data_IF_892655379357
#
_entry.id   IF_892655379357
#
_cell.length_a   1.000
_cell.length_b   1.000
_cell.length_c   1.000
_cell.angle_alpha   90.00
_cell.angle_beta   90.00
_cell.angle_gamma   90.00
#
_symmetry.space_group_name_H-M   'P 1'
#
loop_
_entity.id
_entity.type
_entity.pdbx_description
1 polymer ?
#
# COMPACT_ATOMS: atom_id res chain seq x y z
N UNK A 1 22.57 7.11 -34.08
CA UNK A 1 21.44 5.78 -34.05
C UNK A 1 20.84 5.71 -32.98
N UNK A 2 19.64 5.93 -32.91
CA UNK A 2 18.87 5.56 -31.57
C UNK A 2 19.35 3.93 -31.20
N UNK A 3 19.57 4.07 -30.11
CA UNK A 3 19.95 3.04 -29.31
C UNK A 3 18.38 2.06 -28.86
N UNK A 4 17.93 1.28 -29.39
CA UNK A 4 16.81 0.19 -28.95
C UNK A 4 17.23 -0.62 -28.35
N UNK A 5 16.81 -1.28 -27.63
CA UNK A 5 16.50 -2.66 -26.79
C UNK A 5 16.12 -3.64 -27.53
N UNK A 6 16.00 -3.34 -28.71
CA UNK A 6 15.34 -4.72 -29.46
C UNK A 6 15.35 -4.53 -31.03
N UNK A 7 16.40 -4.20 -31.38
CA UNK A 7 17.08 -4.55 -32.70
C UNK A 7 17.47 -5.55 -32.87
N UNK A 8 16.66 -6.78 -32.62
CA UNK A 8 17.31 -8.55 -33.11
C UNK A 8 17.38 -8.08 -34.40
N UNK A 9 18.63 -8.94 -35.01
CA UNK A 9 18.54 -9.03 -36.38
C UNK A 9 17.51 -9.77 -37.30
N UNK A 10 16.81 -10.43 -36.52
CA UNK A 10 15.23 -11.15 -36.57
C UNK A 10 14.04 -10.51 -36.53
N UNK A 11 13.22 -9.95 -37.81
CA UNK A 11 12.28 -9.50 -37.75
C UNK A 11 10.86 -10.84 -37.03
N UNK A 12 10.41 -10.43 -36.09
CA UNK A 12 9.44 -11.30 -35.49
C UNK A 12 8.04 -10.40 -35.68
N UNK A 13 6.96 -11.71 -35.76
CA UNK A 13 5.39 -11.15 -35.79
C UNK A 13 5.13 -10.44 -35.03
N UNK A 14 3.84 -9.47 -35.72
CA UNK A 14 3.41 -9.09 -34.00
C UNK A 14 3.14 -9.90 -33.25
N UNK A 15 2.52 -11.15 -33.66
CA UNK A 15 2.22 -12.39 -32.76
C UNK A 15 2.94 -13.43 -32.08
N UNK A 16 4.12 -13.04 -32.92
CA UNK A 16 4.89 -14.46 -31.98
C UNK A 16 5.96 -13.23 -31.18
N UNK A 17 5.47 -12.05 -30.71
CA UNK A 17 6.18 -10.50 -29.59
C UNK A 17 4.70 -10.89 -28.82
N UNK A 18 3.51 -10.53 -29.41
CA UNK A 18 2.36 -11.06 -27.93
C UNK A 18 2.73 -12.14 -27.48
N UNK A 19 2.88 -13.03 -28.16
CA UNK A 19 3.04 -14.70 -27.38
C UNK A 19 4.12 -14.67 -26.39
N UNK A 20 5.29 -13.77 -26.67
CA UNK A 20 6.58 -13.98 -25.95
C UNK A 20 6.04 -12.77 -24.70
N UNK A 21 5.42 -11.59 -24.94
CA UNK A 21 5.03 -10.67 -23.92
C UNK A 21 3.69 -11.64 -22.69
N UNK A 22 3.26 -12.37 -23.16
CA UNK A 22 2.08 -13.39 -22.43
C UNK A 22 2.94 -13.89 -21.70
N UNK A 23 3.66 -14.98 -22.27
CA UNK A 23 3.93 -15.97 -21.23
C UNK A 23 5.08 -15.51 -20.58
N UNK A 24 6.02 -13.95 -21.06
CA UNK A 24 7.03 -13.67 -20.39
C UNK A 24 6.30 -12.76 -19.00
N UNK A 25 5.51 -12.65 -19.30
CA UNK A 25 4.93 -11.61 -18.06
C UNK A 25 3.89 -12.73 -17.23
N UNK A 26 3.53 -13.65 -17.66
CA UNK A 26 3.17 -14.80 -16.82
C UNK A 26 4.02 -15.30 -15.92
N UNK A 27 5.39 -16.00 -16.64
CA UNK A 27 5.99 -16.06 -15.62
C UNK A 27 6.72 -15.12 -14.69
N UNK A 28 7.08 -13.83 -15.31
CA UNK A 28 7.20 -12.98 -13.91
C UNK A 28 6.96 -12.57 -12.52
N UNK A 29 4.90 -12.75 -13.02
CA UNK A 29 4.15 -12.17 -12.34
C UNK A 29 3.99 -13.72 -11.48
N UNK A 30 3.63 -14.57 -11.90
CA UNK A 30 4.22 -15.81 -11.24
C UNK A 30 5.16 -16.20 -10.15
N UNK A 31 5.99 -15.97 -10.61
CA UNK A 31 7.32 -15.94 -10.02
C UNK A 31 7.54 -14.95 -8.78
N UNK A 32 7.13 -13.71 -9.05
CA UNK A 32 7.41 -12.24 -8.50
C UNK A 32 6.27 -12.66 -7.18
N UNK A 33 5.34 -12.59 -7.72
CA UNK A 33 3.60 -12.82 -6.56
C UNK A 33 3.88 -14.50 -5.86
N UNK A 34 4.61 -15.06 -5.99
CA UNK A 34 5.06 -16.60 -5.41
C UNK A 34 5.96 -16.35 -4.49
N UNK A 35 7.14 -15.34 -4.42
CA UNK A 35 7.86 -14.94 -3.37
C UNK A 35 7.29 -14.14 -2.37
N UNK A 36 6.09 -13.61 -2.38
CA UNK A 36 5.48 -12.37 -1.71
C UNK A 36 4.12 -13.69 -1.04
N UNK A 37 3.83 -14.47 -1.68
CA UNK A 37 2.79 -15.24 -1.21
C UNK A 37 3.75 -16.27 -0.06
N UNK A 38 4.56 -17.05 -0.54
CA UNK A 38 5.57 -17.73 0.19
C UNK A 38 6.52 -16.54 1.41
N UNK A 39 6.39 -15.06 1.34
CA UNK A 39 6.73 -14.75 2.71
C UNK A 39 5.40 -14.26 3.51
N UNK A 40 4.37 -14.22 2.94
CA UNK A 40 3.30 -13.60 3.96
C UNK A 40 1.92 -14.33 4.04
N UNK A 41 2.22 -15.58 3.30
CA UNK A 41 0.79 -16.28 3.55
C UNK A 41 1.03 -17.40 4.68
N UNK A 42 0.04 -17.94 5.78
CA UNK A 42 0.01 -18.26 6.74
C UNK A 42 0.58 -19.88 6.59
N UNK A 43 1.34 -20.24 7.31
CA UNK A 43 1.74 -21.81 7.04
C UNK A 43 2.92 -22.01 6.11
N UNK A 44 3.07 -21.15 5.09
CA UNK A 44 4.42 -20.96 4.02
C UNK A 44 5.86 -21.60 5.06
N UNK A 45 6.71 -22.34 4.06
CA UNK A 45 8.03 -22.34 4.88
C UNK A 45 8.75 -21.77 4.63
N UNK A 46 8.25 -19.90 4.03
CA UNK A 46 9.16 -18.88 3.48
C UNK A 46 8.64 -18.01 4.98
N UNK A 47 7.71 -18.34 5.58
CA UNK A 47 7.20 -17.50 6.35
C UNK A 47 7.76 -16.36 7.18
N UNK A 48 8.12 -14.73 7.01
CA UNK A 48 8.78 -14.04 8.19
C UNK A 48 10.26 -14.00 7.47
N UNK A 49 10.68 -14.68 6.09
CA UNK A 49 11.92 -14.21 5.78
C UNK A 49 12.60 -12.82 5.65
N UNK A 50 11.70 -11.67 5.81
CA UNK A 50 11.85 -10.58 5.39
C UNK A 50 12.07 -9.76 4.05
N UNK A 51 11.97 -8.39 4.41
CA UNK A 51 11.99 -7.88 2.55
C UNK A 51 13.09 -7.89 1.90
N UNK A 52 14.17 -8.01 2.18
CA UNK A 52 15.50 -7.96 1.37
C UNK A 52 15.35 -9.40 0.39
N UNK A 53 14.82 -10.50 0.98
CA UNK A 53 14.99 -11.65 0.10
C UNK A 53 13.92 -11.68 -0.80
N UNK A 54 12.27 -11.08 -0.30
CA UNK A 54 11.64 -10.23 -1.06
C UNK A 54 11.99 -9.90 -2.48
N UNK A 55 12.70 -8.86 -2.04
CA UNK A 55 13.05 -7.72 -3.21
C UNK A 55 13.60 -8.71 -4.26
N UNK A 56 14.72 -9.55 -3.89
CA UNK A 56 15.17 -10.46 -4.66
C UNK A 56 14.40 -11.50 -5.48
N UNK A 57 13.41 -11.61 -4.50
CA UNK A 57 13.23 -12.73 -5.23
C UNK A 57 12.53 -11.82 -6.66
N UNK A 58 12.02 -10.90 -6.48
CA UNK A 58 11.29 -10.09 -7.32
C UNK A 58 11.77 -9.40 -8.37
N UNK A 59 12.78 -9.25 -8.00
CA UNK A 59 14.18 -8.54 -9.04
C UNK A 59 14.32 -10.18 -10.01
N UNK A 60 14.79 -11.20 -9.75
CA UNK A 60 15.17 -12.34 -10.39
C UNK A 60 14.04 -12.66 -11.31
N UNK A 61 12.68 -12.74 -10.70
CA UNK A 61 11.27 -12.78 -11.68
C UNK A 61 11.34 -12.17 -13.06
N UNK A 62 11.83 -10.80 -12.98
CA UNK A 62 11.49 -10.73 -14.22
C UNK A 62 12.98 -10.34 -14.65
N UNK A 63 13.92 -10.96 -14.63
CA UNK A 63 15.41 -10.88 -14.82
C UNK A 63 15.19 -12.16 -15.78
N UNK A 64 14.78 -13.41 -15.37
CA UNK A 64 14.92 -14.58 -16.51
C UNK A 64 13.95 -14.65 -17.37
N UNK A 65 12.53 -14.22 -17.63
CA UNK A 65 11.99 -13.77 -18.52
C UNK A 65 12.38 -12.80 -19.24
N UNK A 66 13.00 -11.80 -19.04
CA UNK A 66 13.60 -10.97 -20.16
C UNK A 66 15.04 -11.64 -20.76
N UNK A 67 15.94 -12.67 -20.21
CA UNK A 67 17.06 -13.15 -20.52
C UNK A 67 16.43 -14.42 -21.53
N UNK A 68 15.06 -14.77 -21.30
CA UNK A 68 14.62 -16.34 -22.09
C UNK A 68 13.89 -15.43 -23.07
N UNK A 69 13.14 -14.20 -23.31
CA UNK A 69 12.57 -13.93 -24.54
C UNK A 69 13.03 -12.38 -24.78
N UNK A 70 14.32 -11.85 -24.45
CA UNK A 70 14.18 -10.65 -24.97
C UNK A 70 14.78 -10.39 -26.45
N UNK A 71 15.46 -11.74 -27.23
CA UNK A 71 15.74 -11.54 -28.56
C UNK A 71 14.56 -11.68 -29.25
N UNK A 72 12.99 -11.75 -28.64
CA UNK A 72 11.43 -11.81 -29.51
C UNK A 72 11.18 -10.35 -29.26
N UNK A 73 10.78 -10.47 -27.76
CA UNK A 73 9.79 -9.59 -27.11
C UNK A 73 9.75 -9.84 -25.21
N UNK A 74 10.31 -8.60 -24.98
CA UNK A 74 10.38 -8.65 -23.27
C UNK A 74 10.36 -7.36 -22.82
N UNK A 75 9.48 -6.44 -22.96
CA UNK A 75 8.90 -5.39 -22.20
C UNK A 75 8.07 -5.55 -21.00
N UNK A 76 7.34 -6.65 -20.91
CA UNK A 76 6.56 -7.18 -19.62
C UNK A 76 5.79 -6.16 -18.34
N UNK A 77 5.62 -4.91 -19.54
CA UNK A 77 5.37 -3.78 -18.87
C UNK A 77 5.16 -2.48 -19.43
N UNK A 78 3.68 -1.95 -19.11
CA UNK A 78 2.68 -1.32 -20.14
C UNK A 78 3.48 -0.10 -20.04
N UNK A 79 4.29 0.78 -18.99
CA UNK A 79 4.55 1.69 -18.77
C UNK A 79 6.52 1.78 -20.30
N UNK A 80 6.90 0.75 -19.87
CA UNK A 80 7.95 0.49 -20.95
C UNK A 80 7.67 0.11 -22.32
N UNK A 81 6.63 -0.03 -22.68
CA UNK A 81 6.11 -0.11 -24.21
C UNK A 81 5.86 1.20 -24.26
N UNK A 82 5.56 2.09 -23.27
CA UNK A 82 4.91 3.35 -23.69
C UNK A 82 6.22 4.18 -23.65
N UNK A 83 7.07 4.26 -23.12
CA UNK A 83 8.76 4.74 -23.24
C UNK A 83 9.21 4.49 -24.79
N UNK A 84 9.12 3.11 -25.21
CA UNK A 84 9.48 2.90 -26.33
C UNK A 84 8.67 3.59 -27.45
N UNK A 85 7.28 3.53 -27.38
CA UNK A 85 6.46 4.55 -28.33
C UNK A 85 6.79 6.11 -28.58
N UNK A 86 7.15 6.60 -26.79
CA UNK A 86 7.30 7.94 -26.88
C UNK A 86 9.07 8.21 -27.59
N UNK A 87 9.99 6.96 -27.58
CA UNK A 87 11.39 6.95 -27.93
C UNK A 87 11.22 6.58 -29.45
N UNK A 88 10.17 6.52 -30.66
CA UNK A 88 10.22 6.32 -31.58
C UNK A 88 10.14 4.90 -32.12
N UNK A 89 10.62 3.71 -31.08
CA UNK A 89 10.94 2.46 -31.17
C UNK A 89 9.68 1.55 -31.90
N UNK A 90 8.71 1.86 -31.25
CA UNK A 90 7.34 0.95 -31.68
C UNK A 90 6.34 2.07 -32.05
N UNK A 91 5.43 1.27 -33.06
CA UNK A 91 4.23 1.52 -33.20
C UNK A 91 3.07 2.04 -32.20
N UNK A 92 2.12 2.63 -33.04
CA UNK A 92 0.77 2.48 -31.74
C UNK A 92 0.17 1.60 -31.44
N UNK A 93 -0.31 0.66 -32.98
CA UNK A 93 -0.42 -0.51 -32.82
C UNK A 93 -0.02 -1.63 -31.70
N UNK A 94 1.29 -1.69 -31.80
CA UNK A 94 2.80 -2.17 -31.53
C UNK A 94 2.22 -2.16 -29.74
N UNK A 95 2.68 -1.00 -29.63
CA UNK A 95 2.02 -0.67 -27.84
C UNK A 95 0.93 -0.64 -27.40
N UNK A 96 -0.25 -1.02 -28.00
CA UNK A 96 -1.50 -1.29 -27.30
C UNK A 96 -1.42 -2.67 -27.34
N UNK A 97 -0.85 -3.45 -28.96
CA UNK A 97 -1.12 -4.87 -28.62
C UNK A 97 -0.10 -6.18 -27.54
N UNK A 98 1.26 -4.84 -27.30
CA UNK A 98 1.90 -5.66 -26.51
C UNK A 98 1.93 -5.53 -25.34
N UNK A 99 0.43 -4.29 -24.57
CA UNK A 99 0.34 -3.79 -23.57
C UNK A 99 -0.69 -4.53 -23.06
N UNK A 100 -1.38 -4.94 -23.97
CA UNK A 100 -3.03 -6.03 -23.57
C UNK A 100 -1.99 -7.77 -23.45
N UNK A 101 -1.67 -7.73 -24.35
CA UNK A 101 -0.86 -9.09 -23.95
C UNK A 101 -0.13 -9.30 -22.32
N UNK A 102 0.79 -8.27 -21.96
CA UNK A 102 1.29 -8.40 -20.62
C UNK A 102 -0.02 -8.53 -19.57
N UNK A 103 -0.91 -7.34 -19.89
CA UNK A 103 -2.09 -7.43 -18.75
C UNK A 103 -2.95 -8.86 -19.05
N UNK A 104 -2.75 -9.50 -19.60
CA UNK A 104 -3.05 -10.94 -19.94
C UNK A 104 -2.07 -11.90 -19.21
N UNK A 105 -0.88 -11.94 -19.49
CA UNK A 105 0.64 -12.69 -19.10
C UNK A 105 -0.10 -12.33 -17.23
N UNK A 106 0.16 -11.24 -16.40
CA UNK A 106 0.03 -10.97 -15.68
C UNK A 106 -1.58 -11.56 -14.49
N UNK A 107 -2.36 -11.44 -15.50
CA UNK A 107 -3.79 -12.16 -14.98
C UNK A 107 -3.48 -13.24 -14.95
N UNK A 108 -3.05 -14.30 -15.56
CA UNK A 108 -2.89 -15.95 -15.99
C UNK A 108 -1.58 -16.18 -14.61
N UNK A 109 -0.85 -15.25 -15.05
CA UNK A 109 0.56 -15.50 -13.63
C UNK A 109 -0.11 -15.62 -12.05
N UNK A 110 -1.03 -14.37 -12.21
CA UNK A 110 -1.63 -14.27 -10.69
C UNK A 110 -2.52 -15.83 -10.29
N UNK A 111 -3.46 -16.18 -11.30
CA UNK A 111 -3.97 -17.69 -11.27
C UNK A 111 -3.13 -18.45 -11.08
N UNK A 112 -1.59 -18.65 -11.44
CA UNK A 112 -0.82 -19.58 -11.44
C UNK A 112 -0.37 -20.10 -10.20
N UNK A 113 -0.25 -18.82 -9.80
CA UNK A 113 0.34 -18.84 -8.38
C UNK A 113 -0.91 -18.80 -7.25
N UNK A 114 -2.39 -18.74 -7.24
CA UNK A 114 -3.15 -19.08 -6.26
C UNK A 114 -3.88 -20.52 -6.25
N UNK A 115 -3.45 -21.41 -7.47
CA UNK A 115 -3.67 -22.52 -7.66
C UNK A 115 -2.86 -23.04 -7.20
N UNK A 116 -1.46 -22.85 -7.30
CA UNK A 116 0.07 -23.31 -6.10
C UNK A 116 -0.38 -23.38 -4.80
N UNK A 117 -0.96 -21.99 -4.26
CA UNK A 117 -0.88 -21.57 -2.91
C UNK A 117 -2.51 -22.02 -2.29
N UNK A 118 -3.16 -22.37 -3.51
CA UNK A 118 -4.42 -22.69 -2.77
C UNK A 118 -5.00 -23.33 -1.19
N UNK A 119 -3.75 -23.93 -0.68
CA UNK A 119 -4.14 -24.79 0.66
C UNK A 119 -3.96 -23.29 1.42
N UNK A 120 -3.19 -22.55 1.10
CA UNK A 120 -2.79 -21.26 2.16
C UNK A 120 -3.80 -20.28 2.58
N UNK A 121 -3.89 -19.79 0.87
CA UNK A 121 -5.33 -18.91 1.01
C UNK A 121 -6.21 -19.52 1.29
N UNK A 122 -6.18 -20.62 1.61
CA UNK A 122 -7.56 -21.06 2.21
C UNK A 122 -7.71 -21.27 4.27
N UNK A 123 -6.86 -20.77 4.29
CA UNK A 123 -6.30 -20.66 5.57
C UNK A 123 -7.04 -18.86 6.19
N UNK A 124 -7.68 -19.11 7.24
CA UNK A 124 -8.60 -17.84 7.74
C UNK A 124 -8.25 -17.62 9.01
N UNK A 125 -7.69 -16.59 9.90
CA UNK A 125 -7.65 -16.39 11.36
C UNK A 125 -9.30 -16.77 11.97
N UNK A 126 -9.11 -17.56 13.23
CA UNK A 126 -10.18 -17.88 13.94
C UNK A 126 -10.59 -17.29 15.00
N UNK A 127 -11.82 -16.85 15.45
CA UNK A 127 -12.41 -16.07 16.18
C UNK A 127 -11.75 -16.86 17.73
N UNK A 128 -11.00 -16.01 18.78
CA UNK A 128 -10.62 -16.20 20.08
C UNK A 128 -11.65 -17.25 20.85
N UNK A 129 -11.08 -18.09 20.92
CA UNK A 129 -11.79 -19.27 22.02
C UNK A 129 -12.29 -18.38 23.58
N UNK A 130 -13.70 -18.51 23.62
CA UNK A 130 -13.83 -18.03 24.70
C UNK A 130 -14.01 -18.99 25.81
N UNK A 131 -12.97 -18.88 26.36
CA UNK A 131 -12.49 -19.66 27.67
C UNK A 131 -11.40 -18.70 28.82
N UNK A 132 -11.88 -18.54 29.87
CA UNK A 132 -11.52 -17.54 31.08
C UNK A 132 -9.34 -17.85 30.78
N UNK A 133 -9.14 -18.29 30.11
CA UNK A 133 -7.49 -18.29 30.01
C UNK A 133 -7.65 -17.65 28.12
N UNK A 134 -7.42 -16.75 28.62
CA UNK A 134 -6.45 -15.45 27.63
C UNK A 134 -5.31 -15.56 27.73
N UNK A 135 -4.91 -16.42 26.04
CA UNK A 135 -3.88 -16.65 26.22
C UNK A 135 -2.40 -15.67 25.87
N UNK A 136 -2.59 -14.50 26.80
CA UNK A 136 -1.87 -13.86 26.98
C UNK A 136 -1.16 -13.64 28.66
N UNK A 137 -1.72 -14.54 29.50
CA UNK A 137 -1.09 -14.96 30.57
C UNK A 137 -0.69 -16.02 30.97
N UNK A 138 -0.96 -17.06 29.93
CA UNK A 138 -0.34 -18.23 30.06
C UNK A 138 0.54 -18.95 28.85
N UNK A 139 1.70 -18.58 28.41
CA UNK A 139 2.72 -19.72 28.17
C UNK A 139 3.80 -18.87 28.08
N UNK A 140 5.12 -19.31 28.62
CA UNK A 140 6.40 -19.02 28.54
C UNK A 140 7.13 -19.58 27.35
N UNK A 141 6.41 -20.35 26.98
CA UNK A 141 7.15 -21.55 26.20
C UNK A 141 6.49 -22.44 25.52
N UNK A 142 5.13 -22.43 24.64
CA UNK A 142 4.93 -23.59 23.81
C UNK A 142 4.33 -22.39 22.82
N UNK A 143 4.47 -23.00 21.14
CA UNK A 143 4.85 -24.27 20.81
C UNK A 143 3.77 -24.86 19.75
N UNK A 144 3.74 -25.17 18.65
CA UNK A 144 3.37 -26.05 17.72
C UNK A 144 2.07 -25.61 17.18
N UNK A 145 1.44 -24.72 16.46
CA UNK A 145 0.56 -25.18 15.21
C UNK A 145 -0.96 -25.20 15.32
N UNK A 146 -1.55 -24.32 16.38
CA UNK A 146 -3.36 -24.42 15.40
C UNK A 146 -4.01 -23.14 15.38
N UNK A 147 -3.73 -22.00 16.40
CA UNK A 147 -4.11 -20.61 16.26
C UNK A 147 -3.09 -19.30 16.40
N UNK A 148 -2.79 -19.09 15.10
CA UNK A 148 -2.20 -18.01 15.19
C UNK A 148 -2.61 -16.56 15.07
N UNK A 149 -2.41 -16.22 16.74
CA UNK A 149 -2.48 -15.09 16.89
C UNK A 149 -1.38 -14.26 17.01
N UNK A 150 -1.49 -13.88 15.91
CA UNK A 150 -0.34 -12.71 14.67
C UNK A 150 0.57 -11.57 15.83
N UNK A 151 1.93 -12.20 15.60
CA UNK A 151 2.55 -11.26 16.54
C UNK A 151 2.47 -9.35 16.05
N UNK A 152 2.82 -8.54 16.91
CA UNK A 152 2.57 -7.26 16.24
C UNK A 152 3.46 -6.91 15.34
N UNK A 153 4.51 -7.63 14.75
CA UNK A 153 5.56 -7.36 13.73
C UNK A 153 4.61 -7.85 12.87
N UNK A 154 3.56 -9.21 12.58
CA UNK A 154 2.96 -9.95 11.91
C UNK A 154 1.77 -9.00 11.15
N UNK A 155 1.39 -8.37 11.85
CA UNK A 155 0.46 -7.42 12.08
C UNK A 155 0.98 -5.88 11.54
N UNK A 156 1.90 -5.44 11.46
CA UNK A 156 2.83 -5.06 10.78
C UNK A 156 3.55 -4.78 9.21
N UNK A 157 3.80 -6.31 9.22
CA UNK A 157 4.69 -7.42 7.68
C UNK A 157 3.09 -7.48 6.87
N UNK A 158 2.04 -7.59 7.18
CA UNK A 158 0.47 -7.78 6.37
C UNK A 158 0.31 -6.60 6.70
N UNK A 159 0.25 -5.37 7.21
CA UNK A 159 -0.58 -4.76 7.55
C UNK A 159 0.57 -3.01 7.09
N UNK A 160 0.67 -2.69 6.26
CA UNK A 160 0.68 -1.38 6.04
C UNK A 160 -0.37 -0.49 6.80
N UNK A 161 0.25 -0.20 7.40
CA UNK A 161 0.09 1.18 8.78
C UNK A 161 -2.07 0.72 8.99
N UNK A 162 -2.23 -0.08 9.72
CA UNK A 162 -3.58 -0.85 10.07
C UNK A 162 -3.98 0.34 11.34
N UNK A 163 -3.78 1.68 10.92
CA UNK A 163 -4.62 2.91 11.92
C UNK A 163 -6.07 2.86 11.55
N UNK A 164 -6.69 2.92 12.34
CA UNK A 164 -8.25 2.75 11.91
C UNK A 164 -8.34 4.37 11.65
N UNK A 165 -7.39 5.21 11.99
CA UNK A 165 -8.30 6.72 11.03
C UNK A 165 -7.60 6.52 10.10
N UNK A 166 -6.49 5.50 8.87
CA UNK A 166 -6.37 5.64 8.14
C UNK A 166 -7.47 4.67 7.10
N UNK A 167 -8.16 3.89 7.69
CA UNK A 167 -8.76 2.82 6.81
C UNK A 167 -10.28 3.52 6.84
N UNK A 168 -10.68 4.83 7.80
CA UNK A 168 -11.88 5.34 7.65
C UNK A 168 -11.13 6.16 6.42
N UNK A 169 -10.15 7.11 6.19
CA UNK A 169 -10.01 7.69 4.98
C UNK A 169 -9.81 7.26 3.35
N UNK A 170 -9.85 5.70 3.93
CA UNK A 170 -9.83 4.84 2.54
C UNK A 170 -11.14 4.33 2.03
N UNK A 171 -12.20 4.30 2.85
CA UNK A 171 -13.03 3.52 2.56
C UNK A 171 -14.28 4.67 2.61
N UNK A 172 -14.47 6.07 2.72
CA UNK A 172 -15.26 6.98 2.84
C UNK A 172 -14.51 8.88 3.20
N UNK A 173 -13.98 8.72 2.13
CA UNK A 173 -13.31 10.01 2.37
C UNK A 173 -13.80 11.60 3.02
N UNK A 174 -15.24 11.67 2.76
CA UNK A 174 -16.37 12.75 2.90
C UNK A 174 -16.46 12.70 5.14
N UNK A 175 -16.70 11.77 5.10
CA UNK A 175 -17.06 11.28 6.82
C UNK A 175 -15.98 10.93 7.30
N UNK A 176 -14.89 10.71 7.36
CA UNK A 176 -13.25 10.67 7.92
C UNK A 176 -13.00 12.37 8.79
N UNK A 177 -13.57 13.25 7.77
CA UNK A 177 -13.38 14.63 8.74
C UNK A 177 -14.18 14.94 9.66
N UNK A 178 -15.67 14.43 9.11
CA UNK A 178 -16.42 15.24 10.52
C UNK A 178 -16.45 14.08 11.63
N UNK A 179 -16.15 12.81 11.36
CA UNK A 179 -15.79 11.69 12.60
C UNK A 179 -14.57 11.91 13.50
N UNK A 180 -13.42 12.29 12.58
CA UNK A 180 -12.33 12.96 13.13
C UNK A 180 -12.52 14.21 14.50
N UNK A 181 -13.69 14.85 13.72
CA UNK A 181 -13.69 16.04 14.69
C UNK A 181 -14.49 15.46 16.24
N UNK A 182 -15.99 15.03 15.54
CA UNK A 182 -16.67 13.76 16.90
C UNK A 182 -15.81 13.54 18.10
N UNK A 183 -15.01 12.78 17.61
CA UNK A 183 -14.08 11.82 18.40
C UNK A 183 -13.22 12.90 19.12
N UNK A 184 -12.45 13.29 18.30
CA UNK A 184 -12.04 14.67 19.05
C UNK A 184 -12.68 15.45 20.66
N UNK A 185 -13.81 16.01 19.96
CA UNK A 185 -14.84 16.48 21.03
C UNK A 185 -15.11 15.36 22.32
N UNK A 186 -15.29 14.02 21.93
CA UNK A 186 -15.34 12.86 23.03
C UNK A 186 -14.18 12.66 24.04
N UNK A 187 -13.05 12.86 23.45
CA UNK A 187 -11.88 12.64 24.00
C UNK A 187 -11.11 14.03 25.22
N UNK A 188 -11.98 14.99 24.28
CA UNK A 188 -11.59 16.20 25.06
C UNK A 188 -12.68 16.33 26.58
N UNK A 189 -13.86 16.04 25.95
CA UNK A 189 -14.75 15.70 27.23
C UNK A 189 -14.40 14.65 28.61
N UNK A 190 -14.37 13.68 28.12
CA UNK A 190 -13.14 12.61 28.77
C UNK A 190 -12.14 12.69 29.65
N UNK A 191 -11.01 13.50 29.08
CA UNK A 191 -9.67 14.17 29.97
C UNK A 191 -10.73 15.41 30.49
N UNK A 192 -11.25 16.41 30.31
CA UNK A 192 -12.11 17.12 31.00
C UNK A 192 -13.16 16.57 32.38
N UNK A 193 -13.36 15.72 32.60
CA UNK A 193 -14.43 14.93 33.19
C UNK A 193 -13.39 14.34 34.23
N UNK A 194 -11.95 13.67 34.06
CA UNK A 194 -11.08 13.04 34.33
C UNK A 194 -10.74 14.28 35.46
N UNK A 195 -10.02 15.27 34.93
CA UNK A 195 -9.42 16.77 35.05
C UNK A 195 -10.18 17.05 36.42
N UNK A 196 -11.11 16.86 36.63
CA UNK A 196 -12.62 17.18 37.45
C UNK A 196 -12.20 16.79 38.41
N UNK A 197 -12.32 15.09 38.37
CA UNK A 197 -12.36 14.24 39.56
C UNK A 197 -11.42 14.58 40.16
N UNK A 198 -9.90 13.92 39.37
CA UNK A 198 -8.70 14.45 40.05
C UNK A 198 -8.37 16.15 40.88
N UNK A 199 -9.31 17.09 40.45
CA UNK A 199 -9.42 18.47 41.34
C UNK A 199 -10.31 17.96 42.26
N UNK A 200 -11.33 16.98 42.42
CA UNK A 200 -12.24 17.16 43.55
C UNK A 200 -11.76 16.22 44.07
N UNK A 201 -10.78 14.90 44.34
CA UNK A 201 -10.46 14.30 45.14
C UNK A 201 -8.67 15.13 45.80
N UNK A 202 -8.57 15.52 45.42
CA UNK A 202 -7.58 16.84 45.57
C UNK A 202 -7.72 17.68 46.95
N UNK A 203 -8.79 18.57 46.79
CA UNK A 203 -9.81 19.46 47.62
C UNK A 203 -10.08 18.67 48.81
N UNK A 204 -10.58 17.35 48.47
CA UNK A 204 -10.71 16.31 49.31
C UNK A 204 -9.85 15.81 50.18
N UNK A 205 -8.59 15.79 49.62
CA UNK A 205 -7.18 15.17 50.70
C UNK A 205 -7.06 16.66 51.54
N UNK A 206 -7.05 17.70 50.49
CA UNK A 206 -6.48 18.79 51.37
C UNK A 206 -7.83 19.60 52.45
N UNK A 207 -8.80 18.96 52.43
CA UNK A 207 -9.65 19.51 53.62
C UNK A 207 -9.76 17.87 54.85
N UNK A 208 -8.81 16.56 54.68
CA UNK A 208 -8.72 15.88 55.53
C UNK A 208 -9.71 14.83 55.40
N UNK A 209 -10.31 15.17 54.67
CA UNK A 209 -11.84 13.70 54.30
C UNK A 209 -11.53 13.00 53.70
N UNK A 210 -10.48 12.40 53.11
CA UNK A 210 -9.99 11.08 52.41
C UNK A 210 -9.01 11.24 52.43
N UNK A 211 -8.14 9.62 52.55
CA UNK A 211 -7.27 9.04 52.40
C UNK A 211 -6.71 8.75 51.26
N UNK A 212 -5.91 9.34 50.50
CA UNK A 212 -5.83 9.18 48.72
C UNK A 212 -5.47 7.96 48.64
N UNK A 213 -6.38 6.79 48.11
CA UNK A 213 -6.05 5.53 47.68
C UNK A 213 -4.51 5.15 46.67
N UNK A 214 -3.70 6.07 46.27
CA UNK A 214 -2.39 5.81 46.13
C UNK A 214 -1.40 6.60 46.77
N UNK A 215 -0.80 6.32 47.28
CA UNK A 215 0.13 6.98 48.49
C UNK A 215 1.43 7.31 47.68
N UNK A 216 1.50 8.62 47.67
CA UNK A 216 2.86 9.32 47.79
C UNK A 216 3.05 10.95 47.95
N UNK A 217 1.75 11.32 48.41
CA UNK A 217 1.78 13.14 48.69
C UNK A 217 1.36 12.81 50.23
N UNK A 218 2.62 13.50 50.84
CA UNK A 218 1.96 14.00 52.53
C UNK A 218 2.39 15.41 52.73
N UNK A 219 2.81 16.21 51.43
CA UNK A 219 3.30 17.36 51.95
C UNK A 219 1.54 18.50 51.27
N UNK A 220 1.54 19.67 52.13
CA UNK A 220 0.39 20.38 51.82
C UNK A 220 0.77 21.23 50.68
N UNK A 221 2.32 21.31 50.31
CA UNK A 221 2.75 22.55 49.35
C UNK A 221 2.71 21.84 47.84
N UNK A 222 3.06 20.52 48.11
CA UNK A 222 2.33 19.76 46.79
C UNK A 222 1.47 19.58 46.41
N UNK A 223 0.72 19.26 47.41
CA UNK A 223 -1.04 19.45 46.82
C UNK A 223 -1.59 20.60 46.06
N UNK A 224 -1.03 21.83 46.35
CA UNK A 224 -1.29 23.23 45.66
C UNK A 224 -0.42 23.31 44.63
N UNK A 225 0.32 22.78 44.53
CA UNK A 225 1.25 22.91 43.60
C UNK A 225 0.77 21.92 42.06
N UNK A 226 0.38 20.56 42.65
CA UNK A 226 -0.57 19.97 41.17
C UNK A 226 -2.25 20.81 41.33
N UNK A 227 -2.96 21.42 42.21
CA UNK A 227 -4.10 22.15 41.88
C UNK A 227 -3.88 22.99 40.91
N UNK A 228 -2.62 24.02 41.01
CA UNK A 228 -2.58 25.20 40.24
C UNK A 228 -2.65 24.91 38.88
N UNK A 229 -1.48 23.49 38.63
CA UNK A 229 -1.23 22.84 37.51
C UNK A 229 -1.97 22.18 36.66
N UNK A 230 -3.35 21.62 37.66
CA UNK A 230 -4.64 21.00 37.09
C UNK A 230 -5.54 22.45 36.55
N UNK A 231 -5.58 23.47 36.80
CA UNK A 231 -6.03 24.96 36.50
C UNK A 231 -5.53 25.36 35.21
N UNK A 232 -4.17 25.42 35.19
CA UNK A 232 -3.84 25.86 34.61
C UNK A 232 -3.55 24.94 32.80
N UNK A 233 -4.07 23.44 32.91
CA UNK A 233 -4.26 22.22 32.07
C UNK A 233 -5.70 22.71 31.63
N UNK A 234 -6.65 22.95 32.41
CA UNK A 234 -8.09 22.79 32.52
C UNK A 234 -8.65 23.88 31.58
N UNK A 235 -7.45 25.33 31.63
CA UNK A 235 -7.31 26.53 31.12
C UNK A 235 -7.58 26.13 29.53
N UNK A 236 -5.74 25.62 29.25
CA UNK A 236 -5.35 25.17 28.08
C UNK A 236 -6.18 24.69 27.11
N UNK A 237 -6.94 23.48 27.93
CA UNK A 237 -7.88 22.16 27.12
C UNK A 237 -9.19 23.32 26.80
N UNK A 238 -9.85 24.52 27.23
CA UNK A 238 -10.95 25.35 27.25
C UNK A 238 -10.44 25.92 25.82
N UNK A 239 -9.23 26.60 25.88
CA UNK A 239 -8.81 27.18 24.64
C UNK A 239 -9.04 26.09 23.48
N UNK A 240 -8.80 25.27 23.30
CA UNK A 240 -7.87 23.97 22.54
C UNK A 240 -9.89 23.57 21.81
N UNK A 241 -10.62 23.37 23.08
CA UNK A 241 -11.97 23.04 22.41
C UNK A 241 -12.94 24.05 21.96
N UNK A 242 -12.16 25.40 22.58
CA UNK A 242 -12.79 26.63 21.21
C UNK A 242 -12.23 27.04 20.14
N UNK A 243 -11.22 26.48 19.60
CA UNK A 243 -10.53 26.70 18.36
C UNK A 243 -11.30 25.60 17.72
N UNK A 244 -11.46 24.21 18.52
CA UNK A 244 -12.13 22.92 17.26
C UNK A 244 -13.84 23.53 17.16
N UNK A 245 -14.35 24.55 17.49
CA UNK A 245 -15.42 24.85 17.50
C UNK A 245 -15.44 26.12 16.56
N UNK A 246 -14.63 26.83 16.47
CA UNK A 246 -14.35 27.71 15.29
C UNK A 246 -13.83 27.14 13.86
N UNK A 247 -13.45 26.00 13.95
CA UNK A 247 -12.93 25.04 12.88
C UNK A 247 -14.37 24.32 12.25
N UNK A 248 -14.78 23.42 13.10
CA UNK A 248 -15.95 22.99 12.95
C UNK A 248 -17.38 24.27 12.18
N UNK A 249 -17.60 25.37 12.70
CA UNK A 249 -18.20 26.26 12.17
C UNK A 249 -17.77 26.48 10.54
N UNK A 250 -16.53 26.88 10.76
CA UNK A 250 -15.86 27.10 9.51
C UNK A 250 -16.09 26.11 8.51
N UNK A 251 -15.95 24.99 8.76
CA UNK A 251 -15.99 23.47 7.93
C UNK A 251 -17.32 23.89 7.30
N UNK A 252 -18.49 23.53 8.45
CA UNK A 252 -19.70 23.87 8.33
C UNK A 252 -20.07 25.05 7.25
N UNK A 253 -19.27 26.34 7.26
CA UNK A 253 -19.79 27.22 6.22
C UNK A 253 -19.34 26.99 4.86
N UNK A 254 -18.24 26.19 4.66
CA UNK A 254 -17.74 25.97 3.40
C UNK A 254 -18.63 24.70 3.00
N UNK A 255 -18.92 23.53 3.46
CA UNK A 255 -20.00 22.60 2.82
C UNK A 255 -21.43 22.72 3.26
N UNK A 256 -21.68 23.86 3.19
CA UNK A 256 -23.19 24.13 3.33
C UNK A 256 -23.65 24.88 1.81
N UNK A 257 -22.75 25.02 0.56
CA UNK A 257 -22.94 25.42 -0.37
C UNK A 257 -23.01 25.00 -1.09
N UNK A 258 -23.00 23.61 -0.77
CA UNK A 258 -23.64 22.22 -2.12
C UNK A 258 -24.82 21.69 -1.84
N UNK A 259 -26.03 21.96 -2.01
CA UNK A 259 -27.29 20.95 -2.41
C UNK A 259 -28.25 21.00 -1.69
N UNK A 260 -29.06 22.60 -2.07
CA UNK A 260 -30.53 21.98 -1.84
C UNK A 260 -31.19 21.15 -2.39
N UNK A 261 -31.98 19.95 -2.11
CA UNK A 261 -32.85 19.19 -2.82
C UNK A 261 -33.84 18.43 -2.01
N UNK A 262 -35.02 18.50 -2.84
CA UNK A 262 -36.52 18.72 -1.67
C UNK A 262 -36.68 17.33 -1.52
N UNK A 263 -37.50 17.89 -0.43
CA UNK A 263 -37.89 16.38 0.66
C UNK A 263 -39.44 16.13 -0.14
N UNK A 264 -39.84 15.01 -0.19
CA UNK A 264 -40.82 14.21 -0.49
C UNK A 264 -41.35 13.62 0.44
N UNK A 265 -42.88 14.30 0.83
CA UNK A 265 -43.91 14.29 2.28
C UNK A 265 -44.87 12.84 1.42
N UNK A 266 -44.55 11.80 2.73
CA UNK A 266 -45.88 11.10 2.49
C UNK A 266 -46.32 10.50 3.54
N UNK A 267 -47.50 11.52 4.03
CA UNK A 267 -47.86 10.75 5.89
C UNK A 267 -49.09 9.81 5.53
N UNK A 268 -48.54 9.17 6.31
CA UNK A 268 -50.07 8.31 6.61
C UNK A 268 -49.87 7.21 8.03
N UNK A 269 -50.65 8.08 9.05
CA UNK A 269 -50.18 7.66 10.66
C UNK A 269 -51.17 6.74 11.06
N UNK A 270 -51.30 6.54 12.41
CA UNK A 270 -51.98 6.14 13.40
C UNK A 270 -51.65 6.27 14.58
N UNK A 271 -51.99 7.46 15.37
CA UNK A 271 -52.42 7.93 16.65
C UNK A 271 -52.10 7.40 18.12
N UNK A 272 -51.67 8.41 18.65
CA UNK A 272 -51.41 8.48 20.02
C UNK A 272 -51.91 8.56 21.03
N UNK A 273 -53.15 7.49 21.64
CA UNK A 273 -53.77 7.72 22.65
C UNK A 273 -52.58 7.86 24.07
N UNK A 274 -52.92 8.44 25.23
CA UNK A 274 -52.12 8.87 26.63
C UNK A 274 -52.68 7.92 27.06
N UNK A 275 -51.75 7.02 27.65
CA UNK A 275 -51.59 6.07 28.96
C UNK A 275 -50.43 5.42 29.70
N UNK A 276 -49.63 5.76 30.82
CA UNK A 276 -48.78 5.40 31.70
C UNK A 276 -47.30 5.60 31.35
N UNK A 277 -46.78 6.11 32.39
CA UNK A 277 -44.91 6.52 32.32
C UNK A 277 -44.18 5.11 32.24
N UNK A 278 -43.80 5.26 30.76
CA UNK A 278 -42.82 4.50 30.25
C UNK A 278 -41.36 4.99 30.05
N UNK A 279 -40.73 4.66 31.01
CA UNK A 279 -39.33 4.64 31.09
C UNK A 279 -38.66 5.19 29.71
N UNK A 280 -37.91 6.42 29.65
CA UNK A 280 -37.41 6.98 28.83
C UNK A 280 -36.21 5.49 28.71
N UNK A 281 -36.10 4.33 27.48
CA UNK A 281 -34.71 3.64 27.80
C UNK A 281 -33.86 4.87 26.84
N UNK A 282 -33.18 5.63 28.15
CA UNK A 282 -31.63 6.00 27.31
C UNK A 282 -31.15 5.02 26.50
N UNK A 283 -30.85 5.63 25.26
CA UNK A 283 -30.09 4.37 24.26
C UNK A 283 -29.16 3.86 24.82
N UNK A 284 -29.47 2.75 24.58
CA UNK A 284 -28.48 1.53 24.50
C UNK A 284 -27.03 1.90 24.55
N UNK A 285 -26.43 2.47 25.60
CA UNK A 285 -24.74 3.03 25.83
C UNK A 285 -24.22 1.88 25.31
N UNK A 286 -23.65 1.40 23.92
CA UNK A 286 -22.85 0.04 23.71
C UNK A 286 -21.86 -0.03 24.74
N UNK A 287 -21.92 -0.87 25.25
CA UNK A 287 -21.01 -1.63 26.25
C UNK A 287 -19.87 -1.79 25.21
N UNK A 288 -18.41 -1.05 25.79
CA UNK A 288 -17.30 -0.96 25.32
C UNK A 288 -16.71 -2.29 25.11
N UNK A 289 -16.31 -2.30 23.87
CA UNK A 289 -16.10 -3.52 22.87
C UNK A 289 -15.53 -4.34 24.08
N UNK A 290 -15.48 -5.85 24.10
CA UNK A 290 -13.98 -6.31 24.55
C UNK A 290 -12.92 -6.36 23.70
N UNK A 291 -11.77 -5.90 24.55
CA UNK A 291 -10.46 -6.01 23.53
C UNK A 291 -10.22 -7.35 23.10
N UNK A 292 -10.80 -8.80 23.06
CA UNK A 292 -10.14 -9.60 22.24
C UNK A 292 -11.07 -9.58 20.98
N UNK A 293 -12.05 -8.98 21.05
CA UNK A 293 -13.19 -8.96 19.57
C UNK A 293 -12.49 -7.92 18.66
N UNK A 294 -11.88 -6.36 19.29
CA UNK A 294 -11.26 -5.57 18.89
C UNK A 294 -9.81 -6.04 18.07
N UNK A 295 -9.16 -7.08 19.05
CA UNK A 295 -7.88 -7.86 18.18
C UNK A 295 -8.38 -8.87 16.89
N UNK A 296 -9.34 -9.54 17.17
CA UNK A 296 -10.02 -10.30 16.37
C UNK A 296 -10.11 -9.75 14.90
N UNK A 297 -10.71 -8.56 14.80
CA UNK A 297 -11.23 -7.49 13.61
C UNK A 297 -9.95 -7.13 13.51
N UNK A 298 -8.92 -6.30 13.86
CA UNK A 298 -7.83 -6.32 13.52
C UNK A 298 -6.93 -7.29 12.70
N UNK A 299 -6.91 -8.57 13.58
CA UNK A 299 -6.68 -9.81 12.63
C UNK A 299 -6.84 -9.68 10.53
N UNK A 300 -8.75 -10.13 11.36
CA UNK A 300 -9.12 -10.13 10.20
C UNK A 300 -8.91 -8.96 8.65
N UNK A 301 -8.51 -7.92 9.35
CA UNK A 301 -8.12 -6.72 8.27
C UNK A 301 -6.90 -7.32 7.80
N UNK A 302 -5.91 -7.24 8.58
CA UNK A 302 -4.91 -7.69 8.32
C UNK A 302 -4.62 -8.87 7.17
N UNK A 303 -5.18 -9.68 7.30
CA UNK A 303 -5.21 -10.93 6.70
C UNK A 303 -5.89 -10.59 5.27
N UNK A 304 -6.71 -9.75 5.25
CA UNK A 304 -7.54 -9.44 4.12
C UNK A 304 -6.56 -8.16 3.31
N UNK A 305 -5.52 -7.45 4.37
CA UNK A 305 -4.91 -6.54 3.59
C UNK A 305 -3.74 -7.46 3.06
N UNK A 306 -3.35 -8.35 3.78
CA UNK A 306 -2.48 -9.21 3.25
C UNK A 306 -2.44 -10.10 1.48
N UNK A 307 -3.67 -10.94 1.64
CA UNK A 307 -4.24 -11.18 0.33
C UNK A 307 -4.22 -10.33 -0.31
N UNK A 308 -4.74 -9.13 -0.45
CA UNK A 308 -4.23 -8.43 -1.75
C UNK A 308 -3.30 -8.32 -2.11
N UNK A 309 -2.41 -7.71 -1.23
CA UNK A 309 -0.79 -7.49 -1.31
C UNK A 309 -0.22 -8.56 -1.69
N UNK A 310 -0.21 -9.76 -1.97
CA UNK A 310 0.14 -10.76 -2.20
C UNK A 310 -0.35 -10.70 -4.21
N UNK A 311 -0.90 -9.46 -4.22
CA UNK A 311 -1.58 -9.67 -6.03
C UNK A 311 -1.55 -8.56 -6.30
N UNK A 312 -1.55 -7.20 -5.34
CA UNK A 312 -1.58 -5.89 -5.80
C UNK A 312 -0.90 -5.40 -4.84
N UNK A 313 0.05 -4.20 -5.50
CA UNK A 313 0.29 -3.27 -4.40
C UNK A 313 -0.63 -2.36 -3.98
N UNK A 314 -0.33 -1.64 -2.83
CA UNK A 314 -1.26 -0.97 -1.34
C UNK A 314 -0.29 -0.11 -0.58
N UNK A 315 -0.40 1.36 -0.58
CA UNK A 315 0.42 2.07 -0.13
C UNK A 315 0.44 1.91 1.65
N UNK A 316 1.98 2.04 2.30
CA UNK A 316 2.10 1.58 3.68
C UNK A 316 1.36 2.91 4.37
N UNK A 317 1.08 4.20 3.43
CA UNK A 317 0.26 5.22 4.56
C UNK A 317 -0.39 5.55 3.03
N UNK A 318 -1.77 6.20 3.07
CA UNK A 318 -2.68 6.32 2.08
C UNK A 318 -2.59 7.79 2.33
N UNK A 319 -1.50 8.28 0.98
CA UNK A 319 -1.29 9.58 0.69
C UNK A 319 -1.30 10.27 -0.66
N UNK A 320 -2.31 9.66 -1.85
CA UNK A 320 -2.32 9.51 -2.92
C UNK A 320 -1.38 10.64 -3.50
N UNK A 321 -1.53 11.76 -3.66
CA UNK A 321 -0.36 12.62 -4.34
C UNK A 321 1.08 11.99 -3.85
N UNK A 322 1.42 11.78 -2.63
CA UNK A 322 2.38 10.94 -2.13
C UNK A 322 3.10 9.92 -3.12
N UNK A 323 2.05 9.06 -3.14
CA UNK A 323 2.35 8.00 -3.78
C UNK A 323 2.66 7.67 -4.94
N UNK A 324 1.51 8.46 -5.74
CA UNK A 324 1.74 8.55 -6.90
C UNK A 324 2.99 9.33 -7.51
N UNK A 325 3.37 10.07 -7.14
CA UNK A 325 4.66 11.05 -6.73
C UNK A 325 6.12 9.63 -6.63
N UNK A 326 5.91 8.68 -5.46
CA UNK A 326 6.85 7.31 -5.69
C UNK A 326 6.59 6.40 -6.98
N UNK A 327 5.38 6.17 -7.30
CA UNK A 327 5.15 5.43 -8.55
C UNK A 327 5.97 6.27 -9.72
N UNK A 328 5.68 7.25 -10.13
CA UNK A 328 5.94 8.06 -11.02
C UNK A 328 7.73 8.21 -11.11
N UNK A 329 8.76 8.43 -9.89
CA UNK A 329 9.90 8.68 -10.09
C UNK A 329 10.62 7.38 -10.12
N UNK A 330 10.05 6.16 -9.37
CA UNK A 330 10.27 4.86 -9.52
C UNK A 330 10.30 4.20 -10.90
N UNK A 331 9.23 4.29 -11.85
CA UNK A 331 8.74 4.18 -13.12
C UNK A 331 10.16 5.24 -13.66
N UNK A 332 10.66 5.99 -13.95
CA UNK A 332 11.28 7.01 -14.81
C UNK A 332 12.88 6.06 -14.21
N UNK A 333 12.99 6.24 -12.74
CA UNK A 333 14.09 5.16 -12.44
C UNK A 333 14.36 4.41 -13.53
N UNK A 334 13.08 3.07 -13.37
CA UNK A 334 13.53 2.02 -13.95
C UNK A 334 13.80 1.96 -15.09
N UNK A 335 13.25 2.61 -16.05
CA UNK A 335 13.46 2.90 -17.74
C UNK A 335 14.16 3.38 -18.06
N UNK A 336 14.45 4.65 -17.68
CA UNK A 336 15.55 5.46 -17.91
C UNK A 336 17.35 4.67 -17.70
N UNK A 337 17.17 3.96 -16.84
CA UNK A 337 18.37 3.18 -16.74
C UNK A 337 18.24 1.92 -17.05
N UNK A 338 17.72 1.21 -17.62
CA UNK A 338 16.99 -0.14 -17.79
C UNK A 338 17.69 0.45 -19.47
N UNK A 339 17.60 1.33 -19.84
CA UNK A 339 17.70 1.62 -21.45
C UNK A 339 18.57 2.21 -21.69
N UNK A 340 19.34 3.10 -20.87
CA UNK A 340 20.44 3.63 -20.68
C UNK A 340 21.81 2.69 -20.91
N UNK A 341 21.64 1.77 -20.09
CA UNK A 341 22.16 0.10 -19.58
C UNK A 341 22.12 -0.46 -21.52
N UNK A 342 20.96 -0.58 -21.67
CA UNK A 342 20.85 -1.25 -23.20
C UNK A 342 21.28 -0.77 -24.22
N UNK A 343 21.54 0.56 -24.30
CA UNK A 343 22.35 2.30 -25.43
C UNK A 343 23.85 1.73 -25.18
N UNK A 344 24.20 2.19 -24.25
CA UNK A 344 25.97 1.33 -24.03
C UNK A 344 25.60 0.31 -24.77
N UNK A 345 25.51 -1.37 -24.29
CA UNK A 345 25.45 -2.41 -24.88
C UNK A 345 25.51 -2.47 -26.25
N UNK A 346 24.38 -1.81 -27.16
CA UNK A 346 24.41 -1.33 -28.48
C UNK A 346 26.16 -1.14 -28.77
N UNK A 347 26.49 -0.50 -28.30
CA UNK A 347 27.61 0.24 -28.61
C UNK A 347 28.95 -0.93 -28.80
N UNK A 348 28.42 -1.64 -28.10
CA UNK A 348 29.81 -3.13 -27.87
C UNK A 348 29.84 -3.40 -29.42
N UNK A 349 31.45 -4.21 -29.58
CA UNK A 349 31.80 -5.16 -30.78
C UNK A 349 31.39 -6.37 -30.24
N UNK A 350 31.19 -7.36 -31.63
CA UNK A 350 31.08 -8.79 -31.24
C UNK A 350 32.55 -9.64 -31.16
N UNK A 351 32.73 -10.51 -29.97
CA UNK A 351 31.47 -11.04 -28.95
C UNK A 351 30.69 -10.52 -28.34
N UNK A 352 31.41 -9.51 -27.53
CA UNK A 352 30.97 -8.78 -26.39
C UNK A 352 29.58 -8.09 -26.13
N UNK A 353 29.55 -8.14 -27.73
CA UNK A 353 27.71 -8.00 -27.54
C UNK A 353 26.92 -8.98 -27.33
N UNK A 354 26.90 -9.78 -27.51
CA UNK A 354 25.80 -11.43 -27.34
C UNK A 354 26.07 -11.97 -26.27
N UNK A 355 27.74 -11.33 -25.54
CA UNK A 355 27.53 -11.85 -24.08
C UNK A 355 26.82 -10.86 -23.17
N UNK A 356 26.61 -9.37 -23.62
CA UNK A 356 26.07 -7.98 -22.92
C UNK A 356 24.62 -8.69 -22.74
N UNK A 357 24.10 -9.52 -23.95
CA UNK A 357 22.59 -9.51 -24.45
C UNK A 357 21.81 -10.00 -23.90
N UNK A 358 22.76 -11.57 -23.63
CA UNK A 358 22.71 -12.43 -22.91
C UNK A 358 22.49 -12.55 -21.55
N UNK A 359 23.20 -11.28 -20.60
CA UNK A 359 23.24 -11.33 -19.34
C UNK A 359 21.95 -9.63 -18.95
N UNK A 360 22.09 -9.23 -19.96
CA UNK A 360 21.01 -8.12 -19.65
C UNK A 360 20.04 -8.27 -18.70
N UNK A 361 19.61 -9.37 -18.88
CA UNK A 361 17.75 -9.63 -18.20
C UNK A 361 18.79 -9.77 -16.38
N UNK A 362 19.77 -10.52 -16.11
CA UNK A 362 20.34 -10.55 -14.42
C UNK A 362 20.66 -8.89 -14.40
N UNK A 363 21.48 -8.07 -15.10
CA UNK A 363 21.45 -6.75 -14.82
C UNK A 363 20.41 -5.74 -14.32
N UNK A 364 18.99 -6.68 -15.26
CA UNK A 364 17.59 -5.66 -14.86
C UNK A 364 17.81 -6.47 -13.49
N UNK A 365 17.57 -7.72 -13.43
CA UNK A 365 17.41 -8.07 -11.83
C UNK A 365 17.69 -7.77 -10.96
N UNK A 366 18.99 -7.29 -10.75
CA UNK A 366 19.97 -7.03 -9.64
C UNK A 366 19.47 -5.16 -9.51
N UNK A 367 19.17 -4.42 -10.55
CA UNK A 367 18.31 -3.41 -10.54
C UNK A 367 17.24 -3.30 -10.28
N UNK A 368 15.95 -4.23 -10.72
CA UNK A 368 14.25 -4.06 -9.88
C UNK A 368 14.73 -4.73 -8.67
N UNK A 369 15.95 -5.70 -7.97
CA UNK A 369 15.92 -5.80 -6.74
C UNK A 369 16.95 -4.46 -6.15
N UNK A 370 17.46 -3.90 -6.41
CA UNK A 370 17.76 -2.48 -5.94
C UNK A 370 16.73 -1.58 -5.37
N UNK A 371 15.91 -1.45 -6.69
CA UNK A 371 14.66 -0.48 -6.71
C UNK A 371 13.48 -1.22 -5.80
N UNK A 372 13.67 -2.16 -5.77
CA UNK A 372 12.42 -2.85 -4.64
C UNK A 372 12.75 -2.71 -3.22
N UNK A 373 13.92 -3.46 -3.15
CA UNK A 373 14.69 -2.67 -1.75
C UNK A 373 14.96 -1.16 -1.17
N UNK A 374 15.15 -0.09 -2.21
CA UNK A 374 15.36 1.22 -1.26
C UNK A 374 14.03 2.25 -1.85
N UNK A 375 13.42 1.98 -2.48
CA UNK A 375 11.95 2.43 -3.06
C UNK A 375 11.18 1.97 -2.75
N UNK A 376 10.76 0.27 -2.35
CA UNK A 376 9.70 -0.34 -2.06
C UNK A 376 8.50 0.03 -0.93
N UNK A 377 9.13 0.79 0.32
CA UNK A 377 8.35 1.03 1.53
C UNK A 377 7.33 1.74 1.37
N UNK A 378 7.22 2.93 0.69
CA UNK A 378 6.46 3.47 0.48
C UNK A 378 5.06 2.82 -0.27
N UNK A 379 5.16 2.26 -1.64
CA UNK A 379 3.85 2.01 -2.10
C UNK A 379 4.33 0.30 -1.96
N UNK A 380 5.18 -0.50 -2.56
CA UNK A 380 5.47 -1.31 -2.67
C UNK A 380 5.76 -1.70 -4.12
N UNK A 381 5.85 -0.21 -4.58
CA UNK A 381 6.98 -0.26 -6.34
C UNK A 381 5.84 -0.82 -7.30
N UNK A 382 5.16 -0.70 -7.49
CA UNK A 382 4.06 -1.46 -8.37
C UNK A 382 5.28 -0.75 -10.17
N UNK A 383 5.62 0.37 -10.32
CA UNK A 383 5.99 0.41 -11.61
C UNK A 383 5.60 0.29 -12.87
N UNK A 384 4.71 -0.51 -12.95
CA UNK A 384 4.21 -1.26 -13.99
C UNK A 384 2.81 -1.76 -14.08
N UNK A 385 2.11 -1.31 -15.13
CA UNK A 385 0.57 -1.10 -14.84
C UNK A 385 -0.10 -2.76 -15.05
N UNK A 386 0.41 -3.66 -15.61
CA UNK A 386 0.15 -4.87 -16.03
C UNK A 386 0.63 -5.79 -14.43
N UNK A 387 1.26 -5.77 -13.67
CA UNK A 387 1.87 -6.33 -12.62
C UNK A 387 1.09 -5.77 -11.92
N UNK A 388 0.23 -4.75 -11.40
CA UNK A 388 -1.01 -4.27 -10.39
C UNK A 388 -2.06 -5.20 -10.98
N UNK A 389 -2.84 -4.21 -12.30
CA UNK A 389 -3.71 -4.39 -12.47
C UNK A 389 -4.28 -5.68 -13.44
N UNK A 390 -3.50 -6.52 -13.71
CA UNK A 390 -3.93 -7.51 -13.87
C UNK A 390 -4.07 -8.76 -12.62
N UNK A 391 -3.20 -8.99 -11.94
CA UNK A 391 -3.23 -10.13 -10.56
C UNK A 391 -4.40 -9.02 -9.58
N UNK A 392 -4.32 -7.66 -9.79
CA UNK A 392 -5.70 -6.95 -9.31
C UNK A 392 -7.46 -7.31 -9.65
N UNK A 393 -7.22 -7.76 -10.73
CA UNK A 393 -8.22 -8.27 -11.86
C UNK A 393 -8.34 -10.09 -10.98
N UNK A 394 -7.92 -10.36 -11.14
CA UNK A 394 -7.54 -11.88 -10.63
C UNK A 394 -8.37 -11.81 -9.40
N UNK A 395 -7.53 -11.29 -8.57
CA UNK A 395 -7.51 -11.02 -6.99
C UNK A 395 -9.60 -11.30 -6.93
N UNK A 396 -9.89 -9.80 -7.84
CA UNK A 396 -11.69 -10.11 -7.41
C UNK A 396 -11.94 -10.78 -8.12
N UNK A 397 -11.98 -11.36 -9.19
CA UNK A 397 -12.72 -12.52 -9.86
C UNK A 397 -12.49 -13.74 -8.50
N UNK A 398 -11.21 -13.85 -8.35
CA UNK A 398 -10.82 -15.50 -7.96
C UNK A 398 -11.99 -15.68 -6.26
N UNK A 399 -12.29 -17.38 -5.93
CA UNK A 399 -12.91 -16.91 -4.66
C UNK A 399 -11.94 -17.23 -3.71
N UNK A 400 -11.28 -16.52 -3.21
CA UNK A 400 -10.15 -16.49 -1.92
C UNK A 400 -10.99 -16.42 -0.98
N UNK A 401 -11.06 -17.11 0.52
CA UNK A 401 -11.85 -17.11 1.93
C UNK A 401 -11.76 -16.16 2.63
N UNK A 402 -12.28 -15.30 2.79
CA UNK A 402 -11.95 -14.39 3.78
C UNK A 402 -11.23 -12.94 3.16
N UNK A 403 -11.36 -12.55 1.86
CA UNK A 403 -10.75 -11.44 0.91
C UNK A 403 -11.28 -10.55 1.05
N UNK A 404 -10.63 -9.18 0.90
CA UNK A 404 -11.47 -7.97 1.55
C UNK A 404 -11.31 -7.23 -0.15
N UNK A 405 -12.07 -5.99 -0.44
CA UNK A 405 -12.42 -5.36 -0.79
C UNK A 405 -10.73 -5.05 -2.24
N UNK A 406 -10.87 -5.13 -3.49
CA UNK A 406 -9.56 -5.19 -4.28
C UNK A 406 -9.61 -3.69 -4.75
N UNK A 407 -9.94 -2.48 -4.08
CA UNK A 407 -9.22 -1.21 -3.95
C UNK A 407 -8.87 -0.69 -5.13
N UNK A 408 -9.73 -1.01 -6.82
CA UNK A 408 -9.51 -0.34 -7.39
C UNK A 408 -9.58 1.31 -7.73
N UNK A 409 -10.70 1.89 -7.06
CA UNK A 409 -11.14 3.29 -7.00
C UNK A 409 -10.57 4.08 -6.08
N UNK A 410 -9.48 3.20 -4.82
CA UNK A 410 -9.33 4.22 -3.92
C UNK A 410 -7.95 4.29 -4.15
N UNK A 411 -7.19 2.98 -4.66
CA UNK A 411 -5.72 3.12 -4.72
C UNK A 411 -5.20 2.60 -6.00
N UNK A 412 -6.10 1.36 -6.45
CA UNK A 412 -5.25 0.75 -7.73
C UNK A 412 -5.39 1.62 -8.99
N UNK A 413 -5.84 3.21 -9.32
CA UNK A 413 -5.57 3.25 -10.13
C UNK A 413 -4.33 4.30 -10.18
N UNK A 414 -3.81 4.27 -9.42
CA UNK A 414 -2.40 4.98 -9.12
C UNK A 414 -1.32 3.93 -9.52
N UNK A 415 -0.69 2.81 -9.10
CA UNK A 415 -0.08 2.22 -9.73
C UNK A 415 -0.72 1.99 -11.82
N UNK A 416 -1.20 2.42 -12.23
CA UNK A 416 -1.70 2.19 -13.72
C UNK A 416 -1.32 3.72 -14.06
N UNK A 417 -1.84 5.11 -13.70
CA UNK A 417 -1.77 6.32 -14.08
C UNK A 417 0.03 6.71 -13.80
N UNK A 418 0.12 6.89 -12.43
CA UNK A 418 1.67 6.85 -12.23
C UNK A 418 2.90 6.42 -12.83
N UNK A 419 2.62 5.16 -13.13
CA UNK A 419 3.69 4.53 -14.07
C UNK A 419 3.59 4.89 -15.34
N UNK A 420 2.24 4.67 -16.23
CA UNK A 420 2.02 5.17 -17.63
C UNK A 420 2.63 6.95 -17.68
N UNK A 421 2.57 7.83 -17.05
CA UNK A 421 2.91 8.81 -17.15
C UNK A 421 4.52 9.05 -16.92
N UNK A 422 5.37 8.03 -15.44
CA UNK A 422 6.50 7.91 -15.68
C UNK A 422 7.12 7.37 -16.82
N UNK A 423 6.04 6.38 -17.11
CA UNK A 423 6.79 5.86 -18.80
C UNK A 423 7.25 6.85 -19.84
N UNK A 424 6.19 7.57 -20.04
CA UNK A 424 6.27 8.49 -21.05
C UNK A 424 7.77 9.59 -20.47
N UNK A 425 6.93 10.41 -19.74
CA UNK A 425 8.49 11.45 -18.72
C UNK A 425 9.67 10.34 -18.74
N UNK A 426 9.50 9.29 -18.92
CA UNK A 426 11.36 8.72 -19.00
C UNK A 426 11.32 8.44 -20.36
N UNK A 427 10.53 8.64 -21.54
CA UNK A 427 10.98 8.62 -22.55
C UNK A 427 11.24 9.82 -23.41
N UNK A 428 10.82 11.14 -22.96
CA UNK A 428 11.17 12.23 -23.37
C UNK A 428 12.49 12.54 -22.77
N UNK A 429 12.92 12.10 -21.62
CA UNK A 429 14.25 12.74 -20.56
C UNK A 429 15.12 11.54 -21.15
N UNK A 430 14.91 10.39 -21.69
CA UNK A 430 16.06 9.79 -22.49
C UNK A 430 16.44 10.20 -24.32
N UNK A 431 15.13 10.90 -24.42
CA UNK A 431 15.60 11.33 -26.01
C UNK A 431 16.42 12.61 -25.69
N UNK A 432 16.04 13.60 -24.26
CA UNK A 432 16.70 14.78 -23.78
C UNK A 432 18.23 14.06 -24.18
N UNK A 433 18.56 13.14 -23.28
CA UNK A 433 19.94 12.86 -22.56
C UNK A 433 20.17 12.11 -23.79
N UNK A 434 19.92 11.21 -24.85
CA UNK A 434 21.15 11.60 -26.24
C UNK A 434 21.39 12.42 -26.71
N UNK A 435 20.23 13.40 -26.42
CA UNK A 435 21.02 14.91 -27.66
C UNK A 435 21.99 15.13 -26.78
N UNK A 436 21.85 15.30 -25.72
CA UNK A 436 22.76 15.59 -24.74
C UNK A 436 24.34 14.98 -24.99
N UNK A 437 24.67 13.67 -25.23
CA UNK A 437 25.49 12.37 -25.18
C UNK A 437 26.23 12.86 -26.75
N UNK A 438 25.13 13.34 -27.59
CA UNK A 438 25.59 13.44 -29.02
C UNK A 438 26.38 14.46 -29.58
N UNK A 439 26.32 15.58 -28.21
CA UNK A 439 27.77 16.46 -28.11
C UNK A 439 28.52 16.36 -27.94
N UNK A 440 29.70 15.56 -28.58
CA UNK A 440 30.90 15.16 -28.93
C UNK A 440 31.49 16.31 -29.59
N UNK A 441 32.74 17.06 -29.27
CA UNK A 441 33.47 17.60 -29.90
C UNK A 441 34.59 16.72 -31.03
N UNK A 442 34.47 15.33 -30.86
CA UNK A 442 35.23 14.08 -31.33
C UNK A 442 34.20 13.81 -32.49
N UNK A 443 34.93 14.26 -33.93
CA UNK A 443 34.11 13.32 -35.33
C UNK A 443 33.40 12.49 -35.12
N UNK A 444 32.58 12.53 -35.81
CA UNK A 444 31.73 11.33 -36.07
C UNK A 444 33.04 10.50 -36.86
N UNK A 445 33.07 9.04 -35.99
CA UNK A 445 34.37 7.86 -37.14
C UNK A 445 35.73 8.40 -36.73
N UNK A 446 35.64 9.22 -35.48
CA UNK A 446 37.50 9.15 -35.05
C UNK A 446 37.62 8.04 -34.10
N UNK A 447 37.72 6.96 -34.50
CA UNK A 447 38.73 5.89 -33.69
C UNK A 447 40.08 6.66 -32.77
N UNK A 448 39.49 6.75 -31.44
CA UNK A 448 40.61 6.91 -30.95
C UNK A 448 41.84 5.88 -30.93
N UNK A 449 42.83 5.73 -31.93
CA UNK A 449 43.66 4.92 -31.75
C UNK A 449 44.43 4.58 -30.14
N UNK A 450 44.22 3.35 -30.12
CA UNK A 450 45.22 3.09 -28.42
C UNK A 450 47.13 4.11 -28.76
N UNK A 451 47.31 4.45 -28.20
CA UNK A 451 48.88 4.94 -28.17
C UNK A 451 49.69 3.67 -28.16
N UNK A 452 50.11 2.96 -28.59
CA UNK A 452 51.47 2.03 -28.72
C UNK A 452 51.68 1.49 -26.98
#
# INVERSE_FOLDING_TARGET
MIGSMFLSPYSYSLGARCGAEVIGTMLALFLGDAAVANELLAKTKGNGYGWGFLAIGFGLAFGFPTMMFGHISAFLNPAACLFQWVAGNLSVTEFLALSFSELAGAFLGAILLWLIYLPHFNVVPEPPSVTEADPFLADPLLGGGANRTFSPSDLAVGGYNNDPKDQHRRVRPGEAIQGTMREIGTVLGLVHSNIKAQRAELLKARAGCISLRCATVTNKEEIQRRLDLLEERSRTLSEHEQRTRQVEDTLESVMGREGEAPRHDDGQGLACTAGEEDEECVGCLELPRPPAQLRYEALLIADQNTKLGIFATRPAIYAPHWNFLCEFMGTITLLVMANMIAARGNQLYEPSRGLFDAQFGFTLAFFIFLIVLVLGGPTGVAINPARDLGPRIAHWMLPIPGKGPSEFLTYGWIPVVASLAGGAAAGGLFLALQKFTTMTDVPAGSVVCPNT
#
